data_IF_551920764217
#
_entry.id   IF_551920764217
#
_cell.length_a   1.000
_cell.length_b   1.000
_cell.length_c   1.000
_cell.angle_alpha   90.00
_cell.angle_beta   90.00
_cell.angle_gamma   90.00
#
_symmetry.space_group_name_H-M   'P 1'
#
loop_
_entity.id
_entity.type
_entity.pdbx_description
1 polymer ?
#
# COMPACT_ATOMS: atom_id res chain seq x y z
N UNK A 1 -27.71 -22.15 1.04
CA UNK A 1 -26.97 -23.17 0.88
C UNK A 1 -25.61 -23.16 -0.17
N UNK A 2 -24.67 -23.74 0.23
CA UNK A 2 -23.45 -23.77 -0.73
C UNK A 2 -23.60 -24.98 -1.10
N UNK A 3 -23.61 -25.19 -2.45
CA UNK A 3 -23.52 -26.72 -3.21
C UNK A 3 -22.23 -27.37 -2.77
N UNK A 4 -21.15 -26.31 -3.25
CA UNK A 4 -19.25 -26.59 -2.35
C UNK A 4 -18.84 -25.94 -2.08
N UNK A 5 -17.80 -26.18 -1.57
CA UNK A 5 -16.49 -25.25 -0.95
C UNK A 5 -16.45 -24.21 -2.17
N UNK A 6 -16.73 -23.08 -1.47
CA UNK A 6 -16.45 -21.56 -2.26
C UNK A 6 -14.76 -21.23 -2.33
N UNK A 7 -14.50 -21.03 -3.68
CA UNK A 7 -13.21 -20.19 -3.43
C UNK A 7 -13.23 -19.07 -3.29
N UNK A 8 -12.84 -18.42 -2.49
CA UNK A 8 -12.54 -16.81 -1.74
C UNK A 8 -11.18 -16.43 -2.77
N UNK A 9 -11.66 -15.20 -3.36
CA UNK A 9 -10.61 -14.32 -3.96
C UNK A 9 -10.82 -12.83 -2.90
N UNK A 10 -9.94 -12.27 -2.20
CA UNK A 10 -10.33 -11.00 -0.77
C UNK A 10 -9.29 -10.05 -1.75
N UNK A 11 -9.87 -9.43 -1.78
CA UNK A 11 -9.17 -7.35 -1.55
C UNK A 11 -9.86 -7.04 -0.50
N UNK A 12 -9.21 -6.26 0.78
CA UNK A 12 -9.87 -6.01 1.70
C UNK A 12 -9.77 -4.66 2.02
N UNK A 13 -7.96 -4.52 1.95
CA UNK A 13 -7.69 -3.24 2.49
C UNK A 13 -6.39 -3.00 2.39
N UNK A 14 -5.60 -1.61 2.62
CA UNK A 14 -3.96 -1.60 2.52
C UNK A 14 -3.77 -0.22 3.43
N UNK A 15 -2.63 -0.58 3.98
CA UNK A 15 -1.71 0.86 4.86
C UNK A 15 -0.26 0.69 4.31
N UNK A 16 -0.03 1.59 2.92
CA UNK A 16 0.77 1.41 1.94
C UNK A 16 1.92 1.93 2.19
N UNK A 17 3.10 1.66 2.40
CA UNK A 17 4.19 2.64 2.67
C UNK A 17 5.31 3.15 1.55
N UNK A 18 5.90 4.15 1.97
CA UNK A 18 7.09 4.49 1.22
C UNK A 18 8.29 4.84 2.17
N UNK A 19 9.48 3.67 2.20
CA UNK A 19 10.72 4.43 2.99
C UNK A 19 11.70 4.50 2.07
N UNK A 20 12.59 5.62 2.62
CA UNK A 20 13.44 6.59 1.66
C UNK A 20 14.57 5.99 2.36
N UNK A 21 15.48 5.90 1.36
CA UNK A 21 17.02 5.95 1.97
C UNK A 21 17.50 7.28 2.18
N UNK A 22 18.94 7.49 3.22
CA UNK A 22 19.31 8.90 2.95
C UNK A 22 20.17 9.18 1.30
N UNK A 23 20.39 8.58 0.03
CA UNK A 23 20.88 8.53 -0.81
C UNK A 23 19.80 8.62 -1.88
N UNK A 24 18.67 8.65 -1.89
CA UNK A 24 17.88 8.51 -2.60
C UNK A 24 17.61 9.77 -3.40
N UNK A 25 16.83 10.25 -4.91
CA UNK A 25 16.40 10.45 -5.32
C UNK A 25 15.19 12.30 -4.88
N UNK A 26 15.80 13.27 -4.28
CA UNK A 26 14.75 14.04 -3.33
C UNK A 26 13.73 13.98 -4.11
N UNK A 27 13.85 14.73 -5.34
CA UNK A 27 12.76 15.46 -5.92
C UNK A 27 11.96 14.35 -6.41
N UNK A 28 12.10 12.93 -6.72
CA UNK A 28 11.32 11.74 -7.26
C UNK A 28 10.70 11.45 -5.90
N UNK A 29 11.23 11.24 -5.06
CA UNK A 29 10.07 11.24 -3.71
C UNK A 29 9.53 12.11 -3.23
N UNK A 30 9.66 13.13 -3.35
CA UNK A 30 8.54 13.99 -3.18
C UNK A 30 7.36 13.97 -4.11
N UNK A 31 7.55 13.96 -5.21
CA UNK A 31 6.67 13.67 -6.53
C UNK A 31 5.62 12.76 -6.34
N UNK A 32 6.31 11.53 -5.96
CA UNK A 32 5.86 9.91 -5.29
C UNK A 32 5.04 10.06 -4.14
N UNK A 33 5.38 10.89 -2.89
CA UNK A 33 4.79 11.28 -1.79
C UNK A 33 3.32 11.78 -2.21
N UNK A 34 3.25 13.11 -3.10
CA UNK A 34 1.88 13.97 -3.88
C UNK A 34 1.40 13.17 -4.34
N UNK A 35 1.71 12.14 -5.49
CA UNK A 35 0.63 11.76 -6.76
C UNK A 35 0.42 10.70 -5.59
N UNK A 36 1.18 9.80 -5.06
CA UNK A 36 0.78 8.38 -4.31
C UNK A 36 -0.23 9.01 -3.11
N UNK A 37 -0.40 10.11 -2.36
CA UNK A 37 -1.10 10.33 -1.63
C UNK A 37 -1.90 10.68 -1.61
N UNK A 38 -2.16 11.59 -3.08
CA UNK A 38 -3.78 12.58 -3.04
C UNK A 38 -3.92 12.24 -4.10
N UNK A 39 -3.67 11.49 -5.10
CA UNK A 39 -4.35 11.23 -6.60
C UNK A 39 -5.42 10.11 -5.72
N UNK A 40 -6.89 11.11 -6.46
CA UNK A 40 -7.58 10.86 -5.83
C UNK A 40 -8.33 10.69 -5.26
N UNK A 41 -7.85 11.79 -3.83
CA UNK A 41 -8.23 11.98 -3.06
C UNK A 41 -7.82 10.94 -1.83
N UNK A 42 -6.72 10.48 -2.00
CA UNK A 42 -6.28 9.24 -1.17
C UNK A 42 -6.95 8.15 -1.63
N UNK A 43 -8.33 7.83 -2.03
CA UNK A 43 -9.76 6.88 -2.19
C UNK A 43 -9.39 6.17 -2.75
N UNK A 44 -7.89 5.36 -2.41
CA UNK A 44 -7.08 3.83 -3.19
C UNK A 44 -6.62 3.27 -2.23
N UNK A 45 -6.91 1.88 -2.14
CA UNK A 45 -6.50 1.02 -1.26
C UNK A 45 -5.13 0.79 -0.99
N UNK A 46 -4.18 1.25 -2.76
CA UNK A 46 -2.73 1.19 -2.16
C UNK A 46 -1.99 2.71 -2.44
N UNK A 47 -3.13 3.63 -1.89
CA UNK A 47 -2.48 5.27 -1.77
C UNK A 47 -1.13 5.37 -0.98
N UNK A 48 -0.39 5.78 -1.13
CA UNK A 48 0.85 5.74 0.20
C UNK A 48 -0.26 6.79 1.40
N UNK A 49 0.30 6.33 2.45
CA UNK A 49 -0.72 6.61 3.43
C UNK A 49 0.65 6.86 4.80
N UNK A 50 1.49 5.75 4.88
CA UNK A 50 2.44 6.38 5.23
C UNK A 50 4.40 6.48 4.86
N UNK A 51 4.72 7.36 5.48
CA UNK A 51 6.24 7.39 4.71
C UNK A 51 7.26 7.48 5.90
N UNK A 52 8.20 6.84 6.06
CA UNK A 52 9.42 6.41 6.56
C UNK A 52 10.55 6.76 5.81
N UNK A 53 11.10 8.11 6.90
CA UNK A 53 12.03 9.02 5.67
C UNK A 53 13.06 9.74 6.68
N UNK A 54 14.30 9.48 6.45
CA UNK A 54 15.39 9.95 7.09
C UNK A 54 15.63 11.33 7.21
N UNK A 55 16.08 11.54 8.29
CA UNK A 55 15.94 12.77 9.08
C UNK A 55 16.66 13.65 8.33
N UNK A 56 18.11 13.27 7.32
CA UNK A 56 18.88 14.44 6.48
C UNK A 56 17.59 14.52 5.59
N UNK A 57 16.78 13.52 4.83
CA UNK A 57 16.39 13.65 3.67
C UNK A 57 15.01 14.54 3.76
N UNK A 58 14.25 14.37 4.88
CA UNK A 58 13.34 15.03 5.72
C UNK A 58 13.49 16.74 5.69
N UNK A 59 14.79 17.36 6.08
CA UNK A 59 15.39 18.69 6.43
C UNK A 59 15.29 19.20 4.80
N UNK A 60 15.42 18.15 3.73
CA UNK A 60 15.80 18.87 2.80
C UNK A 60 14.89 19.06 1.90
N UNK A 61 13.66 18.20 1.90
CA UNK A 61 12.42 18.07 1.41
C UNK A 61 11.10 18.70 2.15
N UNK A 62 11.14 18.64 3.21
CA UNK A 62 9.66 18.64 4.12
C UNK A 62 8.79 19.96 3.75
N UNK A 63 9.80 21.31 3.95
CA UNK A 63 9.08 22.41 3.43
C UNK A 63 8.56 22.50 2.04
N UNK A 64 9.50 22.00 1.20
CA UNK A 64 9.08 21.96 -0.27
C UNK A 64 7.82 21.03 -0.27
N UNK A 65 7.47 19.84 0.10
CA UNK A 65 6.25 19.07 0.41
C UNK A 65 5.12 19.85 0.75
N UNK A 66 5.30 20.64 1.93
CA UNK A 66 4.40 21.39 2.91
C UNK A 66 4.23 22.51 2.12
N UNK A 67 4.60 23.48 1.03
CA UNK A 67 4.61 23.90 0.08
C UNK A 67 3.85 23.47 -1.15
N UNK A 68 4.47 22.67 -1.85
CA UNK A 68 3.20 21.74 -2.69
C UNK A 68 2.23 21.15 -2.03
N UNK A 69 2.01 20.96 -1.64
CA UNK A 69 0.65 20.57 -0.48
C UNK A 69 -0.21 21.56 -0.71
N UNK A 70 0.52 22.81 -0.05
CA UNK A 70 -0.19 24.08 -0.59
C UNK A 70 -0.85 24.91 -1.85
N UNK A 71 -0.49 24.14 -2.32
CA UNK A 71 -0.93 25.02 -3.80
C UNK A 71 -1.63 23.51 -4.67
N UNK A 72 -2.10 22.51 -3.85
CA UNK A 72 -3.03 21.68 -4.31
C UNK A 72 -4.37 22.36 -4.82
N UNK A 73 -4.65 22.41 -5.60
CA UNK A 73 -6.30 22.75 -5.92
C UNK A 73 -6.96 21.69 -6.13
N UNK A 74 -7.98 22.25 -5.09
CA UNK A 74 -9.60 21.30 -5.02
C UNK A 74 -10.57 22.07 -5.43
N UNK A 75 -11.68 21.46 -6.35
CA UNK A 75 -12.60 21.97 -6.57
C UNK A 75 -13.37 20.49 -7.42
N UNK A 76 -14.13 21.22 -8.19
CA UNK A 76 -15.20 20.86 -9.12
C UNK A 76 -14.38 19.53 -10.06
N UNK A 77 -14.71 18.50 -10.41
CA UNK A 77 -14.28 17.52 -11.06
C UNK A 77 -13.98 17.54 -12.70
N UNK A 78 -14.89 18.30 -13.37
CA UNK A 78 -14.87 18.90 -14.41
C UNK A 78 -14.24 20.35 -15.05
N UNK A 79 -13.22 20.71 -13.57
CA UNK A 79 -12.39 21.77 -13.77
C UNK A 79 -10.92 20.63 -14.15
N UNK A 80 -10.66 20.23 -14.80
CA UNK A 80 -9.27 19.68 -15.07
C UNK A 80 -7.55 20.11 -14.85
N UNK A 81 -8.21 21.55 -13.88
CA UNK A 81 -6.81 22.51 -13.33
C UNK A 81 -7.17 22.13 -11.73
N UNK A 82 -8.00 21.50 -11.08
CA UNK A 82 -8.19 20.87 -9.96
C UNK A 82 -7.20 19.80 -9.47
N UNK A 83 -6.58 19.78 -8.96
CA UNK A 83 -5.90 18.01 -8.74
C UNK A 83 -7.22 16.85 -8.09
N UNK A 84 -7.39 17.90 -6.70
CA UNK A 84 -8.30 16.64 -5.68
C UNK A 84 -9.81 17.08 -5.83
N UNK A 85 -10.83 16.74 -5.67
CA UNK A 85 -12.48 16.87 -5.88
C UNK A 85 -12.45 16.37 -3.98
N UNK A 86 -13.63 16.16 -3.93
CA UNK A 86 -14.39 16.12 -2.93
C UNK A 86 -14.30 14.45 -2.69
N UNK A 87 -14.28 13.87 -1.21
CA UNK A 87 -14.53 12.65 -0.63
C UNK A 87 -15.93 12.03 -1.19
N UNK A 88 -15.69 10.72 -0.91
CA UNK A 88 -17.05 9.65 -2.00
C UNK A 88 -18.32 9.94 -1.17
N UNK A 89 -18.61 10.27 0.30
CA UNK A 89 -19.59 10.40 0.76
C UNK A 89 -19.32 11.05 2.44
N UNK A 90 -20.35 11.33 2.90
CA UNK A 90 -20.69 11.90 4.38
C UNK A 90 -19.70 11.28 5.25
N UNK A 91 -19.71 9.90 5.08
CA UNK A 91 -19.34 8.70 5.75
C UNK A 91 -17.64 8.73 5.90
N UNK A 92 -17.57 9.08 4.38
CA UNK A 92 -15.96 9.31 4.41
C UNK A 92 -15.08 10.54 4.87
N UNK A 93 -16.18 11.64 4.65
CA UNK A 93 -15.86 12.70 5.31
C UNK A 93 -15.80 12.71 6.58
N UNK A 94 -16.43 12.53 7.36
CA UNK A 94 -16.46 12.20 9.05
C UNK A 94 -15.66 11.21 9.46
N UNK A 95 -15.32 9.94 8.87
CA UNK A 95 -13.98 9.20 9.15
C UNK A 95 -12.82 9.96 9.16
N UNK A 96 -12.60 10.88 7.84
CA UNK A 96 -10.63 11.47 7.65
C UNK A 96 -11.20 12.53 8.59
N UNK A 97 -11.74 13.08 8.70
CA UNK A 97 -12.04 14.75 9.46
C UNK A 97 -11.18 14.62 10.84
N UNK A 98 -12.03 13.32 11.42
CA UNK A 98 -11.97 12.59 12.67
C UNK A 98 -10.74 11.88 12.53
N UNK A 99 -10.01 11.12 12.43
CA UNK A 99 -8.25 11.44 12.27
C UNK A 99 -7.61 12.31 12.43
N UNK A 100 -7.63 13.04 11.16
CA UNK A 100 -7.21 14.76 11.46
C UNK A 100 -7.20 15.47 12.40
N UNK A 101 -8.66 15.40 13.34
CA UNK A 101 -8.37 15.76 14.48
C UNK A 101 -8.23 15.26 15.45
N UNK A 102 -8.16 13.92 15.57
CA UNK A 102 -7.36 13.09 16.95
C UNK A 102 -5.71 13.45 16.77
N UNK A 103 -5.19 13.30 15.41
CA UNK A 103 -4.28 13.45 15.33
C UNK A 103 -3.26 15.15 15.64
N UNK A 104 -4.33 16.04 15.61
CA UNK A 104 -3.96 17.05 16.57
C UNK A 104 -3.92 17.57 17.72
N UNK A 105 -4.59 16.54 18.22
CA UNK A 105 -4.99 16.57 19.93
C UNK A 105 -3.88 15.72 19.97
N UNK A 106 -2.92 14.68 19.64
CA UNK A 106 -2.31 13.68 20.07
C UNK A 106 -0.75 14.49 20.06
N UNK A 107 -0.13 14.93 21.38
CA UNK A 107 1.40 15.16 21.67
C UNK A 107 2.44 14.32 20.76
N UNK A 108 2.34 12.78 20.23
CA UNK A 108 3.47 12.66 19.21
C UNK A 108 2.87 13.27 18.01
N UNK A 109 2.19 13.83 17.42
CA UNK A 109 1.63 13.80 15.98
C UNK A 109 1.73 15.32 15.93
N UNK A 110 2.31 16.08 14.62
CA UNK A 110 2.32 17.85 14.18
C UNK A 110 1.45 17.34 12.98
N UNK A 111 0.48 18.20 12.84
CA UNK A 111 -0.09 18.48 11.33
C UNK A 111 0.44 19.72 10.78
N UNK A 112 1.49 19.41 9.98
CA UNK A 112 2.75 19.90 9.35
C UNK A 112 2.22 20.71 7.55
N UNK A 113 1.02 20.56 7.20
CA UNK A 113 0.62 20.53 5.82
C UNK A 113 -1.14 20.32 6.18
N UNK A 114 -2.08 21.50 5.23
CA UNK A 114 -3.50 21.11 5.29
C UNK A 114 -3.87 21.25 6.42
N UNK A 115 -4.90 20.02 6.80
CA UNK A 115 -5.63 19.72 7.86
C UNK A 115 -7.02 20.35 7.79
N UNK A 116 -7.09 20.97 6.79
CA UNK A 116 -8.81 21.42 6.84
C UNK A 116 -9.82 20.80 6.51
N UNK A 117 -11.35 20.99 6.39
CA UNK A 117 -11.87 20.27 6.06
C UNK A 117 -13.22 21.07 5.74
N UNK A 118 -14.03 21.06 4.96
CA UNK A 118 -15.24 21.90 4.70
C UNK A 118 -16.42 21.04 4.40
N UNK A 119 -17.34 20.75 4.36
CA UNK A 119 -18.68 20.12 3.89
C UNK A 119 -20.06 20.86 3.52
N UNK A 120 -19.39 22.60 3.41
CA UNK A 120 -20.87 23.46 3.21
C UNK A 120 -20.76 23.21 1.87
N UNK A 121 -19.87 23.19 0.64
CA UNK A 121 -20.41 22.70 -0.36
C UNK A 121 -20.04 21.46 -1.55
N UNK A 122 -19.94 21.04 -0.32
CA UNK A 122 -19.18 18.93 -0.85
C UNK A 122 -18.23 18.46 0.28
N UNK A 123 -18.49 17.30 0.43
CA UNK A 123 -17.11 16.78 1.40
C UNK A 123 -15.78 16.98 0.99
N UNK A 124 -15.45 17.92 1.16
CA UNK A 124 -14.20 18.57 0.86
C UNK A 124 -13.17 18.61 2.12
N UNK A 125 -11.78 17.96 2.25
CA UNK A 125 -10.73 17.55 3.04
C UNK A 125 -9.65 17.39 2.12
N UNK A 126 -8.94 19.01 2.60
CA UNK A 126 -7.69 19.61 2.43
C UNK A 126 -6.14 17.80 2.30
N UNK A 127 -5.25 18.33 1.31
CA UNK A 127 -4.32 17.24 1.60
C UNK A 127 -3.28 17.18 2.62
N UNK A 128 -3.51 16.78 3.22
CA UNK A 128 -2.58 16.33 4.42
C UNK A 128 -1.72 15.63 5.06
N UNK A 129 -0.80 16.72 5.61
CA UNK A 129 0.68 16.02 6.10
C UNK A 129 0.97 16.22 8.07
N UNK A 130 0.92 14.87 8.55
CA UNK A 130 1.19 14.96 9.78
C UNK A 130 2.38 13.90 9.75
N UNK A 131 3.58 14.80 10.89
CA UNK A 131 4.76 14.45 10.81
C UNK A 131 4.46 13.68 12.93
N UNK A 132 4.53 12.55 13.01
CA UNK A 132 4.91 11.80 13.96
C UNK A 132 6.48 11.44 14.90
N UNK A 133 6.33 11.52 16.04
CA UNK A 133 7.57 10.59 16.82
C UNK A 133 7.49 9.09 17.33
N UNK A 134 5.77 8.87 17.12
CA UNK A 134 5.65 7.62 17.05
C UNK A 134 5.20 6.87 16.30
N UNK A 135 5.44 5.63 16.15
CA UNK A 135 5.64 4.54 14.30
C UNK A 135 3.98 3.64 14.87
N UNK A 136 3.76 3.84 15.95
CA UNK A 136 2.40 3.21 15.99
C UNK A 136 1.39 3.88 16.35
N UNK A 137 1.79 5.50 15.88
CA UNK A 137 0.48 6.53 16.00
C UNK A 137 -0.92 5.93 15.27
N UNK A 138 -1.72 5.95 15.67
CA UNK A 138 -3.34 6.02 14.66
C UNK A 138 -3.22 5.56 13.75
N UNK A 139 -2.72 6.85 12.69
CA UNK A 139 -2.50 7.51 11.44
C UNK A 139 -1.24 6.71 10.93
N UNK A 140 -0.26 6.08 11.94
CA UNK A 140 0.53 5.30 10.65
C UNK A 140 0.17 3.72 10.77
N UNK A 141 -0.70 3.26 11.46
CA UNK A 141 -1.21 1.93 11.52
C UNK A 141 -2.78 1.81 10.81
N UNK A 142 -3.54 2.50 11.13
CA UNK A 142 -5.20 2.36 10.64
C UNK A 142 -5.11 2.81 9.14
N UNK A 143 -6.15 2.16 8.45
CA UNK A 143 -6.60 2.47 6.58
C UNK A 143 -7.29 3.75 6.50
N UNK A 144 -7.15 4.91 6.94
CA UNK A 144 -7.69 6.31 6.56
C UNK A 144 -8.62 6.36 5.76
N UNK A 145 -8.13 6.00 4.13
CA UNK A 145 -8.95 5.70 2.57
C UNK A 145 -9.41 7.42 2.54
N UNK A 146 -8.24 8.28 2.95
CA UNK A 146 -8.39 9.74 2.66
C UNK A 146 -7.09 10.44 2.82
N UNK A 147 -7.36 11.87 1.61
CA UNK A 147 -5.79 12.33 1.61
C UNK A 147 -4.97 12.98 2.97
N UNK A 148 -4.32 11.65 3.12
CA UNK A 148 -3.44 11.88 4.27
C UNK A 148 -2.83 10.85 4.87
N UNK A 149 -1.15 11.94 4.52
CA UNK A 149 0.25 11.07 4.50
C UNK A 149 0.38 11.32 5.82
N UNK A 150 1.14 10.07 6.76
CA UNK A 150 1.74 10.47 7.87
C UNK A 150 3.04 9.81 7.41
N UNK A 151 4.10 10.82 8.12
CA UNK A 151 5.78 10.61 8.18
C UNK A 151 5.99 10.14 9.44
N UNK A 152 6.82 9.32 9.22
CA UNK A 152 7.77 9.08 10.22
C UNK A 152 9.10 9.42 10.39
N UNK A 153 10.07 10.75 11.32
CA UNK A 153 11.36 10.46 10.54
C UNK A 153 12.15 9.79 11.35
N UNK A 154 13.18 9.14 10.38
CA UNK A 154 14.14 8.33 11.31
C UNK A 154 15.82 8.84 11.39
N UNK A 155 16.07 8.54 12.16
CA UNK A 155 17.93 8.53 11.68
C UNK A 155 19.10 8.08 10.84
N UNK A 156 19.43 9.08 9.71
CA UNK A 156 19.94 8.65 8.76
C UNK A 156 21.22 7.23 8.89
N UNK A 157 21.21 6.71 9.97
CA UNK A 157 21.99 5.45 10.37
C UNK A 157 21.15 4.11 10.64
N UNK A 158 20.05 4.65 10.54
CA UNK A 158 18.68 3.65 11.04
C UNK A 158 17.90 3.18 10.29
N UNK A 159 18.64 2.92 9.06
CA UNK A 159 17.82 2.48 8.20
C UNK A 159 16.90 0.82 7.61
N UNK A 160 17.88 -0.01 8.90
CA UNK A 160 17.36 -1.74 9.05
C UNK A 160 16.10 -1.21 10.13
N UNK A 161 16.13 -0.89 10.85
CA UNK A 161 15.29 -0.17 12.07
C UNK A 161 13.94 0.56 11.35
N UNK A 162 14.32 1.44 10.88
CA UNK A 162 13.09 1.43 9.18
C UNK A 162 12.35 0.63 9.22
N UNK A 163 13.07 -0.08 8.47
CA UNK A 163 13.01 -1.32 7.40
C UNK A 163 12.03 -2.34 8.55
N UNK A 164 12.23 -2.46 9.78
CA UNK A 164 11.94 -3.28 10.19
C UNK A 164 10.31 -2.91 11.51
N UNK A 165 10.60 -1.60 11.63
CA UNK A 165 9.53 -0.90 12.31
C UNK A 165 8.69 -0.54 11.10
N UNK A 166 8.57 -0.49 9.60
CA UNK A 166 7.55 -0.21 8.62
C UNK A 166 6.82 -1.67 8.46
N UNK A 167 7.93 -3.07 8.54
CA UNK A 167 7.11 -4.50 8.56
C UNK A 167 6.06 -4.51 8.85
N UNK A 168 6.50 -3.95 10.46
CA UNK A 168 5.75 -4.54 11.86
C UNK A 168 4.62 -3.33 11.39
N UNK A 169 4.82 -2.33 11.25
CA UNK A 169 3.35 -1.18 11.57
C UNK A 169 2.34 -1.23 11.15
N UNK A 170 1.66 -2.05 10.57
CA UNK A 170 0.69 -2.33 9.88
C UNK A 170 0.30 -3.67 9.37
N UNK A 171 -0.75 -4.65 10.08
CA UNK A 171 -1.40 -5.94 9.49
C UNK A 171 -1.97 -6.01 8.13
N UNK A 172 -1.44 -5.11 7.01
CA UNK A 172 -1.61 -4.95 5.83
C UNK A 172 -0.83 -5.75 4.98
N UNK A 173 -0.55 -6.07 4.13
CA UNK A 173 0.88 -6.32 2.95
C UNK A 173 -0.13 -5.74 1.73
N UNK A 174 -0.52 -5.09 0.94
CA UNK A 174 -1.11 -4.81 -0.74
C UNK A 174 0.12 -4.22 -1.18
N UNK A 175 0.31 -2.94 -1.21
CA UNK A 175 1.60 -2.45 -1.92
C UNK A 175 2.69 -1.91 -0.65
N UNK A 176 3.74 -1.58 -1.31
CA UNK A 176 4.65 -0.99 -0.39
C UNK A 176 6.08 -0.22 -2.29
N UNK A 177 6.71 0.75 -1.34
CA UNK A 177 7.18 1.83 -2.42
C UNK A 177 9.12 1.71 -1.50
N UNK A 178 9.96 1.56 -1.97
CA UNK A 178 11.54 1.79 -1.71
C UNK A 178 12.10 3.07 -2.47
N UNK A 179 12.66 3.81 -1.99
CA UNK A 179 13.23 5.10 -2.40
C UNK A 179 15.26 4.84 -2.22
N UNK A 180 16.00 4.53 -3.18
CA UNK A 180 17.19 4.40 -3.14
C UNK A 180 18.12 3.88 -3.99
N UNK A 181 19.27 4.64 -4.27
CA UNK A 181 20.37 4.76 -5.41
C UNK A 181 21.20 3.44 -5.61
N UNK A 182 21.88 3.06 -4.38
CA UNK A 182 22.57 2.33 -4.29
C UNK A 182 21.96 0.99 -4.63
N UNK A 183 21.86 0.21 -5.68
CA UNK A 183 21.27 -1.58 -5.55
C UNK A 183 21.76 -2.41 -4.89
N UNK A 184 22.77 -2.02 -3.67
CA UNK A 184 22.49 -3.31 -2.39
C UNK A 184 21.38 -2.86 -1.42
N UNK A 185 21.52 -1.54 -1.09
CA UNK A 185 20.18 -1.01 -0.45
C UNK A 185 19.02 -1.44 -0.85
N UNK A 186 18.60 -0.87 -1.90
CA UNK A 186 17.50 -1.66 -2.56
C UNK A 186 17.06 -2.86 -2.58
N UNK A 187 18.47 -4.09 -2.53
CA UNK A 187 18.29 -5.49 -2.30
C UNK A 187 18.10 -5.26 -0.83
N UNK A 188 18.23 -5.13 0.24
CA UNK A 188 18.34 -5.23 1.59
C UNK A 188 17.22 -4.57 1.71
N UNK A 189 16.66 -3.85 1.52
CA UNK A 189 15.03 -3.50 1.71
C UNK A 189 14.13 -4.10 1.00
N UNK A 190 14.56 -4.57 -0.11
CA UNK A 190 13.74 -6.09 -0.76
C UNK A 190 13.55 -6.75 0.22
N UNK A 191 14.76 -7.33 0.36
CA UNK A 191 14.64 -8.73 1.53
C UNK A 191 14.04 -8.65 3.16
N UNK A 192 14.18 -7.63 3.44
CA UNK A 192 13.48 -6.86 4.49
C UNK A 192 11.80 -6.67 4.36
N UNK A 193 11.71 -6.32 3.47
CA UNK A 193 10.25 -6.23 3.28
C UNK A 193 9.60 -6.97 2.57
N UNK A 194 9.74 -8.64 2.37
CA UNK A 194 9.86 -9.51 1.24
C UNK A 194 8.11 -9.93 1.60
N UNK A 195 7.54 -9.54 3.06
CA UNK A 195 6.40 -9.95 3.11
C UNK A 195 5.31 -8.77 3.75
N UNK A 196 5.80 -7.67 3.04
CA UNK A 196 5.08 -6.47 3.82
C UNK A 196 4.35 -5.63 2.62
N UNK A 197 4.30 -6.44 1.06
CA UNK A 197 4.00 -6.00 0.17
C UNK A 197 3.74 -6.89 -0.76
N UNK A 198 2.49 -7.04 -1.42
CA UNK A 198 2.44 -7.99 -2.61
C UNK A 198 2.74 -7.38 -3.66
N UNK A 199 2.61 -5.88 -4.15
CA UNK A 199 3.13 -5.35 -5.40
C UNK A 199 4.28 -4.21 -4.14
N UNK A 200 5.32 -4.50 -4.94
CA UNK A 200 6.60 -3.99 -4.62
C UNK A 200 6.97 -3.17 -5.84
N UNK A 201 7.27 -1.74 -5.51
CA UNK A 201 8.30 -0.73 -5.94
C UNK A 201 9.35 -0.22 -6.15
N UNK A 202 10.13 0.63 -6.84
CA UNK A 202 11.46 0.44 -6.80
C UNK A 202 11.51 2.12 -7.43
N UNK A 203 11.67 3.37 -6.48
CA UNK A 203 12.02 4.39 -7.02
C UNK A 203 10.59 5.17 -7.76
N UNK A 204 9.32 4.59 -7.42
CA UNK A 204 7.92 5.26 -7.78
C UNK A 204 7.22 5.01 -6.55
N UNK A 205 6.09 5.71 -6.91
CA UNK A 205 5.05 5.56 -5.85
C UNK A 205 4.36 4.34 -5.92
N UNK A 206 3.69 4.06 -4.61
CA UNK A 206 3.22 2.27 -4.22
C UNK A 206 1.78 2.31 -4.91
N UNK A 207 1.05 3.31 -5.62
CA UNK A 207 0.15 2.91 -6.66
C UNK A 207 0.09 3.39 -8.03
N UNK A 208 -1.28 3.20 -8.70
CA UNK A 208 -1.27 2.84 -9.86
C UNK A 208 -0.53 1.72 -11.31
N UNK A 209 -0.79 0.67 -10.52
CA UNK A 209 -0.98 -0.91 -11.26
C UNK A 209 -1.85 -1.24 -12.54
N UNK A 210 -1.03 -1.27 -13.42
CA UNK A 210 -1.63 -1.14 -14.59
C UNK A 210 -2.15 -2.45 -14.94
N UNK A 211 -3.30 -3.03 -15.47
CA UNK A 211 -3.88 -4.30 -15.83
C UNK A 211 -2.55 -4.86 -16.74
N UNK A 212 -2.25 -6.34 -16.48
CA UNK A 212 -1.52 -7.54 -17.74
C UNK A 212 -0.32 -6.59 -17.24
N UNK A 213 0.00 -5.70 -16.78
CA UNK A 213 1.49 -5.36 -16.68
C UNK A 213 2.21 -5.41 -14.86
N UNK A 214 1.52 -4.63 -14.15
CA UNK A 214 1.21 -5.10 -12.65
C UNK A 214 0.50 -6.14 -11.97
N UNK A 215 -0.06 -7.34 -12.30
CA UNK A 215 -1.07 -8.35 -11.65
C UNK A 215 -0.83 -7.81 -9.74
N UNK A 216 -2.65 -7.54 -9.95
CA UNK A 216 -2.30 -6.89 -8.37
C UNK A 216 -2.70 -7.55 -7.10
N UNK A 217 -2.77 -7.16 -6.31
CA UNK A 217 -2.84 -8.65 -4.79
C UNK A 217 -1.88 -8.38 -3.45
N UNK A 218 -2.56 -8.38 -2.31
CA UNK A 218 -1.75 -8.01 -1.28
C UNK A 218 -2.09 -9.35 -0.26
N UNK A 219 -0.89 -10.04 1.01
CA UNK A 219 -0.99 -10.66 1.95
C UNK A 219 -1.04 -10.49 3.05
N UNK A 220 -1.15 -10.57 3.78
CA UNK A 220 -1.95 -10.73 5.15
C UNK A 220 -3.18 -10.39 5.42
N UNK A 221 -3.33 -9.14 5.65
CA UNK A 221 -5.09 -8.63 6.25
C UNK A 221 -5.19 -8.10 4.97
N UNK A 222 -4.44 -7.89 3.90
CA UNK A 222 -4.89 -7.02 2.68
C UNK A 222 -5.52 -8.36 1.73
N UNK A 223 -5.77 -9.24 1.72
CA UNK A 223 -6.39 -10.10 0.92
C UNK A 223 -6.03 -11.38 0.64
N UNK A 224 -6.20 -12.02 -0.53
CA UNK A 224 -5.47 -13.83 -0.88
C UNK A 224 -4.20 -13.76 -1.83
N UNK A 225 -3.69 -12.31 -2.37
CA UNK A 225 -2.85 -12.05 -3.11
C UNK A 225 -2.98 -12.86 -4.23
N UNK A 226 -4.03 -12.98 -5.01
CA UNK A 226 -4.53 -13.91 -6.37
C UNK A 226 -4.36 -13.06 -7.60
N UNK A 227 -3.06 -12.04 -7.56
CA UNK A 227 -2.84 -11.40 -8.80
C UNK A 227 -3.68 -10.98 -9.49
N UNK A 228 -4.99 -10.62 -9.47
CA UNK A 228 -6.06 -9.84 -10.32
C UNK A 228 -5.08 -8.88 -11.28
N UNK A 229 -5.79 -9.72 -12.63
CA UNK A 229 -5.09 -8.93 -14.10
C UNK A 229 -3.79 -9.74 -14.54
N UNK A 230 -3.46 -10.99 -13.84
CA UNK A 230 -2.30 -11.71 -13.93
C UNK A 230 -3.40 -13.32 -14.07
N UNK A 231 -2.16 -14.30 -14.63
CA UNK A 231 -3.10 -15.60 -15.30
C UNK A 231 -3.20 -16.57 -14.12
N UNK A 232 -2.62 -15.99 -13.41
CA UNK A 232 -2.80 -17.22 -11.62
C UNK A 232 -4.21 -16.68 -11.14
N UNK A 233 -4.55 -15.29 -11.13
CA UNK A 233 -5.62 -15.27 -10.93
C UNK A 233 -6.84 -16.05 -11.34
N UNK A 234 -6.82 -16.62 -12.57
CA UNK A 234 -8.10 -17.64 -13.53
C UNK A 234 -7.92 -18.90 -12.93
N UNK A 235 -6.65 -19.32 -12.04
CA UNK A 235 -6.55 -20.80 -11.10
C UNK A 235 -7.67 -20.68 -10.47
N UNK A 236 -8.45 -19.41 -9.67
CA UNK A 236 -9.37 -19.26 -9.16
C UNK A 236 -11.12 -19.68 -9.68
N UNK A 237 -10.71 -19.25 -10.46
CA UNK A 237 -12.35 -19.67 -11.69
C UNK A 237 -12.46 -20.50 -12.19
N UNK A 238 -11.45 -21.23 -12.53
CA UNK A 238 -11.76 -22.81 -13.26
C UNK A 238 -12.05 -24.01 -12.11
N UNK A 239 -12.32 -25.42 -12.98
CA UNK A 239 -12.07 -26.29 -11.88
C UNK A 239 -11.77 -27.53 -12.83
N UNK A 240 -10.08 -27.47 -12.53
CA UNK A 240 -9.27 -28.73 -13.37
C UNK A 240 -9.68 -29.61 -13.16
N UNK A 241 -9.89 -30.87 -14.22
CA UNK A 241 -10.40 -32.11 -13.78
C UNK A 241 -8.99 -33.19 -14.88
N UNK A 242 -8.55 -33.75 -13.67
CA UNK A 242 -7.34 -35.22 -14.36
C UNK A 242 -8.36 -36.17 -14.88
N UNK A 243 -7.34 -36.81 -16.31
CA UNK A 243 -7.95 -38.13 -16.23
C UNK A 243 -7.14 -38.54 -17.08
N UNK A 244 -7.17 -39.99 -16.08
CA UNK A 244 -5.99 -40.61 -16.28
C UNK A 244 -6.98 -42.16 -17.53
N UNK A 245 -6.11 -42.33 -18.77
CA UNK A 245 -6.57 -43.04 -19.43
C UNK A 245 -5.53 -44.62 -19.28
N UNK A 246 -6.05 -45.81 -18.93
CA UNK A 246 -5.24 -46.93 -18.87
C UNK A 246 -4.85 -47.32 -20.60
N UNK A 247 -3.92 -47.62 -21.14
CA UNK A 247 -4.24 -48.46 -22.67
C UNK A 247 -4.07 -49.74 -22.05
N UNK A 248 -3.08 -50.51 -21.54
CA UNK A 248 -2.64 -52.23 -20.93
C UNK A 248 -3.80 -52.35 -19.94
N UNK A 249 -4.78 -52.38 -20.27
CA UNK A 249 -5.52 -52.16 -19.15
C UNK A 249 -5.56 -53.66 -17.63
N UNK A 250 -4.70 -53.95 -16.60
CA UNK A 250 -3.99 -54.93 -15.62
C UNK A 250 -5.58 -56.11 -16.05
N UNK A 251 -5.34 -57.04 -16.19
CA UNK A 251 -5.80 -58.34 -16.09
C UNK A 251 -5.54 -59.30 -14.96
N UNK A 252 -4.47 -59.23 -13.80
CA UNK A 252 -4.33 -59.21 -12.49
C UNK A 252 -4.66 -58.39 -11.46
N UNK A 253 -5.33 -58.87 -10.36
CA UNK A 253 -5.16 -57.63 -9.18
C UNK A 253 -3.78 -57.59 -8.42
N UNK A 254 -2.78 -58.59 -8.22
CA UNK A 254 -1.43 -58.85 -8.13
C UNK A 254 -0.74 -57.62 -8.75
N UNK A 255 0.31 -57.25 -7.55
CA UNK A 255 1.15 -56.04 -8.29
C UNK A 255 2.99 -57.24 -8.56
N UNK A 256 3.61 -56.95 -9.59
CA UNK A 256 4.47 -57.63 -9.61
C UNK A 256 5.81 -57.59 -8.59
N UNK A 257 5.54 -57.28 -7.46
CA UNK A 257 6.58 -57.41 -6.25
C UNK A 257 6.01 -58.31 -5.26
N UNK A 258 4.33 -58.32 -5.54
CA UNK A 258 3.97 -59.37 -4.78
C UNK A 258 3.83 -61.16 -5.41
N UNK A 259 4.88 -61.17 -6.02
CA UNK A 259 5.60 -62.46 -6.86
C UNK A 259 7.42 -62.64 -6.63
N UNK A 260 7.86 -62.00 -6.08
CA UNK A 260 9.56 -61.26 -6.01
C UNK A 260 9.80 -62.48 -5.20
N UNK A 261 9.37 -63.78 -5.00
CA UNK A 261 10.06 -65.05 -3.73
C UNK A 261 9.99 -66.10 -4.29
N UNK A 262 9.76 -66.03 -5.95
CA UNK A 262 9.95 -67.31 -6.67
C UNK A 262 11.31 -67.67 -7.66
#
# INVERSE_FOLDING_TARGET
>A
DLRSYPRIVGETGGKDFVVAHPDCDHRGLLVALLRGSFEYQGQKCSAASRAYIPSSVWDAIGDDLCSEVSRIRMGDARDFTNFMTAVIDQRAFDKISGYIERAKGDDSCEVVGGGGHDDSTGWFIEPTIIVTTNPASETMCEEIFGPVLTVYVYEDDDFEGALETCDRGSPYALTGSIFANNEEDVQRAFEALRFAAGNFYINDKPTGAVVAQQPFGGARASGTNDKAGGPLNLLRWISPRSVKRTLDIPQDWTYPFMGADE
#
